data_IF_785950211172
#
_entry.id   IF_785950211172
#
_cell.length_a   1.000
_cell.length_b   1.000
_cell.length_c   1.000
_cell.angle_alpha   90.00
_cell.angle_beta   90.00
_cell.angle_gamma   90.00
#
_symmetry.space_group_name_H-M   'P 1'
#
loop_
_entity.id
_entity.type
_entity.pdbx_description
1 polymer ?
#
# COMPACT_ATOMS: atom_id res chain seq x y z
N UNK A 1 -17.35 -22.51 -14.41
CA UNK A 1 -17.38 -21.08 -14.04
C UNK A 1 -15.93 -20.34 -14.59
N UNK A 2 -15.65 -20.06 -16.27
CA UNK A 2 -15.44 -18.02 -15.91
C UNK A 2 -13.74 -18.19 -17.08
N UNK A 3 -12.96 -19.23 -17.26
CA UNK A 3 -11.68 -19.48 -17.69
C UNK A 3 -11.82 -17.64 -18.53
N UNK A 4 -12.39 -17.45 -19.18
CA UNK A 4 -12.54 -15.69 -20.12
C UNK A 4 -12.78 -14.75 -19.13
N UNK A 5 -13.87 -15.01 -17.96
CA UNK A 5 -13.83 -13.68 -17.75
C UNK A 5 -12.55 -13.65 -16.42
N UNK A 6 -11.45 -14.56 -16.20
CA UNK A 6 -10.38 -14.94 -15.32
C UNK A 6 -9.46 -13.95 -16.10
N UNK A 7 -9.19 -14.67 -17.64
CA UNK A 7 -8.02 -13.92 -18.66
C UNK A 7 -8.23 -12.24 -18.55
N UNK A 8 -9.86 -11.86 -18.86
CA UNK A 8 -10.52 -10.41 -19.15
C UNK A 8 -10.01 -9.69 -18.21
N UNK A 9 -10.00 -10.29 -16.70
CA UNK A 9 -8.86 -9.48 -15.80
C UNK A 9 -7.82 -9.34 -15.20
N UNK A 10 -7.50 -10.00 -15.82
CA UNK A 10 -5.90 -10.37 -16.12
C UNK A 10 -5.44 -9.25 -17.14
N UNK A 11 -5.77 -9.21 -18.21
CA UNK A 11 -5.65 -8.19 -19.03
C UNK A 11 -6.05 -7.14 -18.75
N UNK A 12 -7.13 -6.95 -18.16
CA UNK A 12 -7.50 -5.15 -18.00
C UNK A 12 -6.78 -5.00 -16.82
N UNK A 13 -6.40 -5.56 -15.59
CA UNK A 13 -5.86 -5.29 -14.98
C UNK A 13 -3.79 -4.59 -14.72
N UNK A 14 -3.05 -5.64 -16.42
CA UNK A 14 -1.98 -5.39 -16.92
C UNK A 14 -2.07 -3.78 -17.60
N UNK A 15 -3.04 -3.71 -18.19
CA UNK A 15 -3.38 -2.23 -18.91
C UNK A 15 -3.61 -1.49 -17.94
N UNK A 16 -4.25 -1.66 -16.83
CA UNK A 16 -4.58 -0.30 -15.90
C UNK A 16 -3.46 -0.55 -14.95
N UNK A 17 -2.25 -1.13 -14.49
CA UNK A 17 -0.79 -1.18 -14.11
C UNK A 17 -0.12 -0.23 -15.04
N UNK A 18 0.05 -0.45 -16.50
CA UNK A 18 0.67 0.34 -17.51
C UNK A 18 0.37 1.83 -17.85
N UNK A 19 -1.13 1.91 -17.99
CA UNK A 19 -1.33 3.00 -17.43
C UNK A 19 -0.95 3.74 -16.24
N UNK A 20 -1.26 3.78 -15.44
CA UNK A 20 -0.66 4.01 -14.09
C UNK A 20 0.83 4.37 -14.13
N UNK A 21 1.64 3.21 -14.46
CA UNK A 21 3.16 3.53 -15.12
C UNK A 21 3.46 4.68 -15.67
N UNK A 22 2.77 4.86 -17.01
CA UNK A 22 2.86 5.78 -18.04
C UNK A 22 2.66 7.01 -17.59
N UNK A 23 1.37 6.98 -16.96
CA UNK A 23 1.38 8.13 -16.09
C UNK A 23 2.31 8.81 -15.25
N UNK A 24 3.15 8.14 -14.36
CA UNK A 24 4.17 8.17 -13.75
C UNK A 24 5.58 8.90 -14.42
N UNK A 25 5.25 8.59 -15.50
CA UNK A 25 6.38 9.04 -16.25
C UNK A 25 6.27 10.03 -16.80
N UNK A 26 4.86 10.71 -16.99
CA UNK A 26 4.84 11.78 -17.56
C UNK A 26 4.47 13.22 -16.25
N UNK A 27 3.96 12.52 -15.17
CA UNK A 27 3.56 13.13 -14.21
C UNK A 27 4.25 12.66 -12.96
N UNK A 28 5.45 12.41 -12.74
CA UNK A 28 6.30 11.66 -11.44
C UNK A 28 5.53 12.00 -10.11
N UNK A 29 4.85 13.29 -9.87
CA UNK A 29 4.40 14.04 -8.28
C UNK A 29 2.69 13.27 -8.45
N UNK A 30 2.37 12.90 -9.82
CA UNK A 30 0.90 12.03 -9.31
C UNK A 30 0.35 11.06 -8.33
N UNK A 31 0.19 12.03 -7.04
CA UNK A 31 -0.31 11.13 -5.72
C UNK A 31 -1.52 9.90 -6.31
N UNK A 32 -2.43 10.16 -6.61
CA UNK A 32 -3.04 9.41 -7.45
C UNK A 32 -3.04 8.22 -8.53
N UNK A 33 -1.79 8.58 -9.32
CA UNK A 33 -1.42 7.59 -9.94
C UNK A 33 -0.68 6.46 -9.52
N UNK A 34 0.30 7.19 -8.30
CA UNK A 34 1.03 6.55 -7.66
C UNK A 34 0.47 5.58 -6.40
N UNK A 35 -0.76 5.99 -5.32
CA UNK A 35 -1.34 4.90 -4.99
C UNK A 35 -1.89 3.51 -6.01
N UNK A 36 -2.71 4.36 -7.15
CA UNK A 36 -3.42 3.36 -7.84
C UNK A 36 -2.66 2.15 -8.47
N UNK A 37 -1.23 2.64 -8.69
CA UNK A 37 -0.35 1.73 -9.18
C UNK A 37 -0.09 0.70 -7.93
N UNK A 38 0.24 1.25 -7.24
CA UNK A 38 1.13 0.27 -6.03
C UNK A 38 -0.04 -0.35 -5.39
N UNK A 39 -1.79 -0.19 -5.40
CA UNK A 39 -2.59 -0.98 -4.89
C UNK A 39 -2.98 -1.87 -6.30
N UNK A 40 -2.51 -1.75 -7.46
CA UNK A 40 -2.89 -2.70 -8.18
C UNK A 40 -1.88 -4.03 -8.18
N UNK A 41 -0.55 -3.27 -7.34
CA UNK A 41 0.81 -4.56 -7.57
C UNK A 41 0.70 -4.91 -6.43
N UNK A 42 -0.09 -4.61 -5.27
CA UNK A 42 -0.52 -4.99 -3.85
C UNK A 42 -1.84 -6.50 -3.91
N UNK A 43 -2.59 -6.20 -4.81
CA UNK A 43 -3.65 -7.33 -5.18
C UNK A 43 -3.57 -7.72 -5.95
N UNK A 44 -2.17 -8.13 -7.12
CA UNK A 44 -1.16 -8.93 -7.63
C UNK A 44 -0.16 -9.83 -6.96
N UNK A 45 -0.01 -9.43 -5.50
CA UNK A 45 1.05 -9.52 -4.61
C UNK A 45 2.22 -9.32 -5.21
N UNK A 46 2.59 -8.66 -5.69
CA UNK A 46 3.53 -7.72 -6.45
C UNK A 46 4.06 -7.18 -4.97
N UNK A 47 3.85 -7.38 -4.04
CA UNK A 47 4.25 -6.58 -2.95
C UNK A 47 5.67 -5.43 -2.76
N UNK A 48 6.79 -6.20 -3.23
CA UNK A 48 8.18 -5.24 -3.44
C UNK A 48 7.71 -4.20 -4.36
N UNK A 49 7.49 -4.38 -5.46
CA UNK A 49 7.21 -3.39 -6.49
C UNK A 49 6.31 -2.06 -5.98
N UNK A 50 4.66 -3.07 -5.13
CA UNK A 50 4.45 -1.48 -4.88
C UNK A 50 5.25 -1.08 -3.46
N UNK A 51 5.67 -1.48 -2.86
CA UNK A 51 6.57 -0.78 -1.87
C UNK A 51 7.49 0.20 -2.27
N UNK A 52 8.41 -0.15 -3.80
CA UNK A 52 9.02 0.92 -4.49
C UNK A 52 8.11 2.03 -5.11
N UNK A 53 7.18 1.65 -5.19
CA UNK A 53 6.01 2.53 -5.74
C UNK A 53 5.82 3.70 -4.63
N UNK A 54 5.48 3.31 -3.85
CA UNK A 54 5.18 3.66 -2.00
C UNK A 54 6.15 4.88 -1.99
N UNK A 55 7.10 4.25 -1.70
CA UNK A 55 8.75 4.93 -1.20
C UNK A 55 8.95 6.04 -2.50
N UNK A 56 8.88 5.78 -3.32
CA UNK A 56 9.20 6.78 -4.34
C UNK A 56 8.24 8.43 -4.39
N UNK A 57 7.02 7.90 -4.14
CA UNK A 57 5.56 9.02 -3.99
C UNK A 57 5.86 9.62 -2.66
N UNK A 58 6.50 9.11 -1.29
CA UNK A 58 6.89 9.34 -0.37
C UNK A 58 7.57 9.95 -0.17
N UNK A 59 8.92 9.93 -0.81
CA UNK A 59 10.25 10.82 -1.36
C UNK A 59 9.67 12.26 -1.76
N UNK A 60 8.17 12.21 -2.80
CA UNK A 60 7.63 13.58 -3.16
C UNK A 60 6.83 14.15 -2.32
N UNK A 61 6.02 13.30 -1.72
CA UNK A 61 4.97 13.61 -0.81
C UNK A 61 5.31 13.38 0.37
N UNK A 62 6.30 13.69 1.15
CA UNK A 62 6.29 13.13 2.69
C UNK A 62 5.24 13.52 4.06
N UNK A 63 4.30 14.70 3.52
CA UNK A 63 3.28 14.11 4.50
C UNK A 63 1.95 13.76 4.18
N UNK A 64 2.08 13.13 3.18
CA UNK A 64 0.66 12.19 2.64
C UNK A 64 0.40 11.26 3.42
N UNK A 65 -0.55 11.44 4.43
CA UNK A 65 -1.20 10.33 5.72
C UNK A 65 -1.82 8.97 4.39
N UNK A 66 -2.31 9.42 2.76
CA UNK A 66 -2.72 8.10 2.19
C UNK A 66 -1.40 7.74 1.86
N UNK A 67 -0.34 7.55 1.46
CA UNK A 67 1.05 6.97 0.82
C UNK A 67 1.54 6.87 1.97
N UNK A 68 1.81 7.18 3.70
CA UNK A 68 2.01 6.88 4.64
C UNK A 68 1.24 5.27 5.06
N UNK A 69 0.26 5.40 4.74
CA UNK A 69 -0.84 4.32 5.05
C UNK A 69 -0.58 2.72 4.36
N UNK A 70 -1.08 3.28 3.05
CA UNK A 70 -0.37 2.51 2.08
C UNK A 70 0.90 1.58 2.18
N UNK A 71 2.01 2.45 2.36
CA UNK A 71 2.98 1.92 2.52
C UNK A 71 3.47 0.96 3.84
N UNK A 72 2.38 1.49 5.07
CA UNK A 72 2.54 0.65 6.48
C UNK A 72 1.75 -0.69 5.49
N UNK A 73 0.36 -0.59 5.03
CA UNK A 73 -0.16 -1.83 4.68
C UNK A 73 0.32 -2.82 3.81
N UNK A 74 1.50 -2.30 2.75
CA UNK A 74 2.35 -3.43 1.83
C UNK A 74 3.56 -3.73 2.83
N UNK A 75 3.92 -3.39 3.42
CA UNK A 75 5.18 -3.18 4.47
C UNK A 75 5.00 -4.91 5.48
N UNK A 76 3.26 -4.56 6.03
CA UNK A 76 3.02 -5.43 7.34
C UNK A 76 2.38 -6.53 6.18
N UNK A 77 1.78 -6.46 4.88
CA UNK A 77 2.00 -7.67 4.04
C UNK A 77 3.01 -8.56 3.58
N UNK A 78 4.19 -7.38 3.44
CA UNK A 78 5.91 -8.45 3.10
C UNK A 78 6.68 -9.17 4.25
N UNK A 79 5.57 -8.87 5.79
CA UNK A 79 5.71 -9.74 6.42
C UNK A 79 6.37 -8.83 7.40
N UNK A 80 6.58 -7.63 7.48
CA UNK A 80 7.87 -6.87 8.22
C UNK A 80 6.85 -5.56 9.11
N UNK A 81 5.93 -6.56 9.82
CA UNK A 81 5.29 -5.64 10.42
C UNK A 81 5.59 -4.71 11.46
N UNK A 82 6.84 -4.89 12.36
CA UNK A 82 7.43 -3.78 13.08
C UNK A 82 7.81 -2.53 12.21
N UNK A 83 8.13 -2.96 10.92
CA UNK A 83 8.75 -1.20 9.86
C UNK A 83 7.42 -0.93 9.92
N UNK A 84 6.41 -1.19 9.54
CA UNK A 84 4.74 -0.78 9.25
C UNK A 84 4.09 -0.39 10.50
N UNK A 85 4.66 -0.71 11.54
CA UNK A 85 4.22 -0.08 12.93
C UNK A 85 4.92 1.22 12.87
N UNK A 86 6.05 1.38 12.65
CA UNK A 86 6.85 2.77 12.45
C UNK A 86 6.24 3.64 11.43
N UNK A 87 6.32 2.95 10.35
CA UNK A 87 5.67 4.12 9.49
C UNK A 87 4.00 4.39 9.74
N UNK A 88 3.32 3.50 10.57
CA UNK A 88 1.59 4.29 10.03
C UNK A 88 1.97 5.51 11.91
N UNK A 89 2.92 5.09 12.89
CA UNK A 89 3.07 6.02 13.47
C UNK A 89 3.10 7.36 13.46
N UNK A 90 3.71 7.19 12.21
CA UNK A 90 3.87 8.58 11.55
C UNK A 90 2.32 9.59 11.30
N UNK A 91 1.36 9.18 11.46
CA UNK A 91 0.39 9.48 10.87
C UNK A 91 -1.39 9.29 12.18
N UNK A 92 -0.55 7.84 12.81
CA UNK A 92 -2.04 7.60 13.35
C UNK A 92 -2.25 8.49 14.48
N UNK A 93 -1.36 9.55 15.20
CA UNK A 93 -1.80 10.06 15.97
C UNK A 93 -2.79 11.34 15.99
N UNK A 94 -2.45 11.90 14.59
CA UNK A 94 -3.62 13.08 13.66
C UNK A 94 -4.96 12.71 13.70
N UNK A 95 -5.66 13.00 14.89
CA UNK A 95 -7.13 12.45 15.05
C UNK A 95 -7.86 13.32 13.75
N UNK A 96 -7.47 14.54 13.41
CA UNK A 96 -8.18 15.20 12.43
C UNK A 96 -7.94 15.32 11.68
N UNK A 97 -6.96 14.15 11.28
CA UNK A 97 -7.02 13.71 9.46
C UNK A 97 -8.30 12.91 9.04
N UNK A 98 -8.80 13.40 7.37
CA UNK A 98 -9.70 12.81 7.31
C UNK A 98 -9.79 11.34 6.75
N UNK A 99 -8.46 10.41 6.94
CA UNK A 99 -8.79 8.70 6.89
C UNK A 99 -8.11 8.66 7.91
N UNK A 100 -8.48 9.16 9.37
CA UNK A 100 -7.56 8.97 10.39
C UNK A 100 -8.53 7.50 11.20
N UNK A 101 -9.53 7.25 10.23
CA UNK A 101 -10.42 5.76 10.81
C UNK A 101 -9.72 4.90 10.31
N UNK A 102 -9.43 5.23 8.63
CA UNK A 102 -8.90 3.66 8.13
C UNK A 102 -7.47 3.63 8.48
N UNK A 103 -6.45 4.63 8.87
CA UNK A 103 -4.91 4.55 9.35
C UNK A 103 -5.00 3.77 10.66
N UNK A 104 -5.82 4.11 11.47
CA UNK A 104 -6.34 3.31 12.92
C UNK A 104 -6.59 2.07 12.28
N UNK A 105 -7.55 1.58 11.93
CA UNK A 105 -7.32 0.31 11.58
C UNK A 105 -6.05 -0.77 11.16
N UNK A 106 -5.81 -0.11 9.70
CA UNK A 106 -4.56 -0.61 9.47
C UNK A 106 -3.50 -0.69 10.40
N UNK A 107 -3.08 0.00 11.23
CA UNK A 107 -2.57 -0.04 12.69
C UNK A 107 -2.93 -0.97 13.78
N UNK A 108 -4.55 -1.46 13.56
CA UNK A 108 -4.85 -2.42 14.38
C UNK A 108 -4.32 -3.64 13.96
N UNK A 109 -4.28 -3.91 12.40
CA UNK A 109 -4.17 -4.84 11.67
C UNK A 109 -2.66 -5.48 12.22
N UNK A 110 -2.34 -4.09 12.15
CA UNK A 110 -0.36 -4.32 12.08
C UNK A 110 -0.18 -5.04 13.41
N UNK A 111 -0.74 -4.68 14.48
CA UNK A 111 -0.73 -4.53 15.79
C UNK A 111 -0.98 -6.21 15.85
N UNK A 112 -1.97 -6.39 15.05
CA UNK A 112 -2.09 -7.80 15.48
C UNK A 112 -1.59 -9.18 15.25
N UNK A 113 -0.97 -8.74 14.06
CA UNK A 113 0.29 -9.35 13.38
C UNK A 113 1.21 -10.00 14.33
N UNK A 114 2.00 -8.47 14.99
CA UNK A 114 2.77 -8.62 15.60
C UNK A 114 2.83 -9.24 16.81
N UNK A 115 1.76 -9.54 17.12
CA UNK A 115 0.98 -9.94 18.72
C UNK A 115 1.24 -11.90 18.11
N UNK A 116 0.31 -12.12 16.97
CA UNK A 116 0.51 -13.77 16.69
C UNK A 116 2.00 -13.98 16.59
N UNK A 117 2.74 -13.16 15.52
CA UNK A 117 4.39 -13.58 15.15
C UNK A 117 4.45 -13.84 16.85
N UNK A 118 4.61 -12.96 17.84
CA UNK A 118 5.20 -12.85 19.23
C UNK A 118 4.52 -14.13 19.96
N UNK A 119 3.68 -14.31 19.53
CA UNK A 119 3.00 -16.21 20.06
C UNK A 119 3.04 -17.14 19.91
N UNK A 120 4.20 -17.22 18.37
CA UNK A 120 4.55 -18.74 17.35
C UNK A 120 6.20 -18.44 17.72
N UNK A 121 6.73 -17.69 18.29
CA UNK A 121 7.94 -17.93 18.45
C UNK A 121 8.52 -18.29 20.13
N UNK A 122 7.66 -19.11 20.61
CA UNK A 122 7.82 -19.61 21.69
C UNK A 122 7.30 -21.31 21.88
#
# INVERSE_FOLDING_TARGET
MNAVLAMARVADAEAVQTAFATALRHWPDNLSAAVGLANQLHARGQLAQAQQVLEEARRRHPRSAIVTNNLAQVLSDLGRPQEALKVIDEVAADTSNPFAAEIRATRESIVQRLRERGTTAR
#
